data_IF_610549894605
#
_entry.id   IF_610549894605
#
_cell.length_a   1.000
_cell.length_b   1.000
_cell.length_c   1.000
_cell.angle_alpha   90.00
_cell.angle_beta   90.00
_cell.angle_gamma   90.00
#
_symmetry.space_group_name_H-M   'P 1'
#
loop_
_entity.id
_entity.type
_entity.pdbx_description
1 polymer ?
#
# COMPACT_ATOMS: atom_id res chain seq x y z
N UNK A 1 -19.13 -6.86 14.22
CA UNK A 1 -19.52 -7.08 12.86
C UNK A 1 -18.81 -7.75 11.99
N UNK A 2 -18.64 -8.76 11.62
CA UNK A 2 -17.73 -9.60 10.60
C UNK A 2 -18.09 -9.51 9.06
N UNK A 3 -17.09 -9.80 8.44
CA UNK A 3 -17.58 -9.57 6.81
C UNK A 3 -16.39 -8.77 6.23
N UNK A 4 -15.87 -7.75 7.20
CA UNK A 4 -14.45 -7.48 6.57
C UNK A 4 -13.28 -7.73 6.04
N UNK A 5 -12.59 -7.43 4.32
CA UNK A 5 -11.75 -7.87 4.39
C UNK A 5 -10.22 -6.91 3.77
N UNK A 6 -8.83 -7.63 4.20
CA UNK A 6 -7.80 -7.09 3.35
C UNK A 6 -7.51 -7.40 1.91
N UNK A 7 -7.25 -6.47 1.32
CA UNK A 7 -6.90 -6.79 -0.44
C UNK A 7 -5.42 -6.67 -0.94
N UNK A 8 -5.26 -7.14 -2.08
CA UNK A 8 -4.44 -6.35 -2.74
C UNK A 8 -4.60 -6.05 -3.72
N UNK A 9 -4.55 -4.70 -4.50
CA UNK A 9 -4.89 -4.54 -5.78
C UNK A 9 -3.83 -3.67 -6.21
N UNK A 10 -4.79 -3.12 -7.61
CA UNK A 10 -3.66 -2.42 -8.43
C UNK A 10 -4.15 -1.00 -8.97
N UNK A 11 -3.34 -0.20 -9.33
CA UNK A 11 -4.02 1.49 -9.92
C UNK A 11 -3.25 1.08 -11.43
N UNK A 12 -4.01 0.41 -12.13
CA UNK A 12 -3.19 0.48 -14.05
C UNK A 12 -2.91 2.19 -14.35
N UNK A 13 -1.44 2.18 -15.18
CA UNK A 13 -0.94 3.25 -15.40
C UNK A 13 -0.67 3.06 -17.08
N UNK A 14 -1.10 3.74 -17.87
CA UNK A 14 -2.32 4.37 -18.07
C UNK A 14 -3.82 3.65 -17.48
N UNK A 15 -5.21 4.32 -16.72
CA UNK A 15 -5.96 3.79 -16.64
C UNK A 15 -6.42 2.40 -17.30
N UNK A 16 -6.45 1.35 -17.09
CA UNK A 16 -7.55 0.25 -17.78
C UNK A 16 -6.35 -0.63 -19.03
N UNK A 17 -5.43 -0.07 -18.57
CA UNK A 17 -4.42 -0.84 -19.64
C UNK A 17 -2.98 -1.66 -18.61
N UNK A 18 -2.52 -2.60 -19.62
CA UNK A 18 -2.00 -3.66 -19.38
C UNK A 18 0.02 -2.87 -18.91
N UNK A 19 -0.17 -2.03 -19.77
CA UNK A 19 1.17 -1.49 -19.77
C UNK A 19 2.15 -1.15 -17.93
N UNK A 20 1.38 -0.30 -17.11
CA UNK A 20 2.36 -0.76 -15.68
C UNK A 20 1.14 -0.25 -14.80
N UNK A 21 1.59 -1.07 -13.36
CA UNK A 21 1.05 -1.15 -12.19
C UNK A 21 1.62 -0.49 -11.23
N UNK A 22 0.84 0.37 -10.60
CA UNK A 22 1.48 0.66 -9.17
C UNK A 22 0.28 -0.45 -7.63
N UNK A 23 1.02 -1.02 -7.23
CA UNK A 23 0.24 -2.20 -6.04
C UNK A 23 -0.26 -1.14 -5.28
N UNK A 24 -1.36 -1.88 -3.83
CA UNK A 24 -1.63 -0.98 -2.76
C UNK A 24 -2.20 -2.31 -2.17
N UNK A 25 -2.52 -2.29 -1.43
CA UNK A 25 -3.64 -2.27 0.05
C UNK A 25 -4.82 -1.84 0.35
N UNK A 26 -5.93 -2.57 0.41
CA UNK A 26 -7.01 -2.37 0.58
C UNK A 26 -7.65 -2.88 1.08
N UNK A 27 -8.68 -2.06 2.39
CA UNK A 27 -9.43 -2.97 3.16
C UNK A 27 -10.54 -2.20 2.76
N UNK A 28 -11.36 -3.49 2.41
CA UNK A 28 -13.10 -3.32 2.63
C UNK A 28 -14.09 -3.70 3.50
N UNK A 29 -15.24 -3.27 3.49
CA UNK A 29 -16.33 -3.56 4.65
C UNK A 29 -17.14 -4.53 4.54
N UNK A 30 -17.98 -4.94 5.55
CA UNK A 30 -19.16 -5.87 4.82
C UNK A 30 -19.56 -5.82 3.84
N UNK A 31 -19.84 -4.64 3.18
CA UNK A 31 -20.82 -3.86 2.52
C UNK A 31 -20.01 -4.37 0.93
N UNK A 32 -18.69 -4.39 1.35
CA UNK A 32 -17.72 -5.06 0.11
C UNK A 32 -17.29 -2.94 -0.59
N UNK A 33 -17.37 -1.81 -0.19
CA UNK A 33 -16.79 -0.45 -0.17
C UNK A 33 -15.56 -0.69 0.55
N UNK A 34 -14.71 -0.37 -0.62
CA UNK A 34 -13.08 -0.38 0.03
C UNK A 34 -12.91 1.34 0.80
N UNK A 35 -12.97 1.36 1.97
CA UNK A 35 -13.11 2.23 2.97
C UNK A 35 -11.62 2.97 2.95
N UNK A 36 -10.20 2.42 2.97
CA UNK A 36 -9.62 2.27 3.42
C UNK A 36 -8.23 1.78 2.82
N UNK A 37 -7.53 2.51 2.35
CA UNK A 37 -5.93 2.19 1.76
C UNK A 37 -4.35 2.40 2.21
N UNK A 38 -3.72 1.53 1.94
CA UNK A 38 -2.20 1.56 2.81
C UNK A 38 -1.52 1.71 1.75
N UNK A 39 -1.03 2.42 0.89
CA UNK A 39 -0.07 2.46 -0.30
C UNK A 39 1.17 3.60 -0.56
N UNK A 40 2.42 3.38 -1.03
CA UNK A 40 3.64 4.01 -1.35
C UNK A 40 3.40 4.98 -2.33
N UNK A 41 3.53 6.25 -1.82
CA UNK A 41 3.24 7.31 -3.14
C UNK A 41 4.44 8.10 -2.85
N UNK A 42 5.27 8.64 -4.26
CA UNK A 42 5.99 9.30 -4.38
C UNK A 42 5.14 11.11 -4.04
N UNK A 43 5.91 12.10 -3.70
CA UNK A 43 5.57 12.53 -2.41
C UNK A 43 6.54 13.77 -2.19
N UNK A 44 6.61 15.20 -1.97
CA UNK A 44 7.17 16.35 -2.01
C UNK A 44 6.74 16.74 -0.88
N UNK A 45 7.42 17.60 -0.02
CA UNK A 45 7.09 18.79 0.60
C UNK A 45 6.88 20.33 0.09
N UNK A 46 5.30 20.74 0.35
CA UNK A 46 5.06 22.07 0.10
C UNK A 46 5.25 22.68 0.86
N UNK A 47 6.44 23.48 1.06
CA UNK A 47 6.53 24.54 2.12
C UNK A 47 6.00 25.73 2.22
N UNK A 48 5.21 26.17 1.32
CA UNK A 48 4.15 27.03 1.60
C UNK A 48 3.03 26.52 2.33
N UNK A 49 2.47 25.42 2.03
CA UNK A 49 1.50 24.75 2.48
C UNK A 49 1.65 24.18 3.49
N UNK A 50 3.14 23.95 3.69
CA UNK A 50 3.57 23.25 5.04
C UNK A 50 3.04 21.78 4.90
N UNK A 51 3.13 20.94 4.14
CA UNK A 51 2.27 19.84 4.19
C UNK A 51 2.85 19.03 3.14
N UNK A 52 2.92 17.71 3.12
CA UNK A 52 3.08 16.68 1.91
C UNK A 52 2.48 16.79 0.95
N UNK A 53 2.22 16.56 -0.26
CA UNK A 53 2.01 16.48 -1.28
C UNK A 53 2.21 14.91 -2.03
N UNK A 54 1.29 14.46 -2.63
CA UNK A 54 1.33 13.30 -3.27
C UNK A 54 1.38 12.82 -4.56
N UNK A 55 1.80 12.07 -5.70
CA UNK A 55 1.51 11.07 -6.64
C UNK A 55 1.58 9.89 -6.91
N UNK A 56 0.75 9.12 -7.84
CA UNK A 56 1.23 7.59 -7.82
C UNK A 56 2.74 7.42 -8.46
N UNK A 57 3.32 8.43 -9.48
CA UNK A 57 4.81 8.24 -9.91
C UNK A 57 5.59 9.81 -9.64
N UNK A 58 6.40 8.87 -9.12
CA UNK A 58 7.49 10.24 -9.19
C UNK A 58 8.53 10.28 -10.41
N UNK A 59 9.22 11.36 -10.92
CA UNK A 59 9.62 11.83 -11.80
C UNK A 59 10.66 13.25 -12.12
N UNK A 60 10.42 13.87 -10.11
CA UNK A 60 11.60 14.58 -9.95
C UNK A 60 12.49 13.91 -9.30
N UNK A 61 13.89 14.13 -8.84
CA UNK A 61 14.96 13.75 -7.94
C UNK A 61 14.87 14.67 -6.54
N UNK A 62 13.79 15.37 -6.69
CA UNK A 62 13.20 15.64 -5.76
C UNK A 62 11.83 14.97 -4.57
N UNK A 63 11.45 14.27 -5.43
CA UNK A 63 10.30 13.07 -4.92
C UNK A 63 11.01 12.09 -4.12
N UNK A 64 10.34 11.78 -2.98
CA UNK A 64 10.49 11.02 -1.97
C UNK A 64 9.35 10.04 -2.06
N UNK A 65 9.43 8.57 -1.43
CA UNK A 65 8.86 7.85 -1.46
C UNK A 65 8.24 8.11 0.18
N UNK A 66 7.09 8.05 0.09
CA UNK A 66 6.54 7.82 1.28
C UNK A 66 5.37 6.99 1.77
N UNK A 67 4.79 6.60 3.04
CA UNK A 67 4.16 5.64 2.98
C UNK A 67 3.02 6.69 4.03
N UNK A 68 1.29 5.85 3.11
CA UNK A 68 0.22 6.47 3.55
C UNK A 68 -0.77 5.44 3.99
N UNK A 69 -1.64 5.81 5.17
CA UNK A 69 -2.53 4.83 5.40
C UNK A 69 -4.11 6.11 5.56
N UNK A 70 -5.27 6.05 4.32
CA UNK A 70 -5.89 6.59 4.34
C UNK A 70 -6.70 7.44 5.31
N UNK A 71 -6.80 6.54 6.22
CA UNK A 71 -7.67 6.78 7.64
C UNK A 71 -6.63 8.01 8.25
N UNK A 72 -5.63 8.25 8.08
CA UNK A 72 -4.95 9.34 8.88
C UNK A 72 -4.66 10.44 7.46
N UNK A 73 -4.91 10.02 6.55
CA UNK A 73 -4.56 10.91 5.10
C UNK A 73 -5.29 10.69 3.93
N UNK A 74 -6.77 11.04 4.11
CA UNK A 74 -7.66 10.75 3.00
C UNK A 74 -7.49 11.02 1.43
N UNK A 75 -6.49 11.93 1.56
CA UNK A 75 -6.30 12.51 -0.08
C UNK A 75 -5.67 11.88 -0.79
N UNK A 76 -4.93 10.80 0.28
CA UNK A 76 -3.85 9.84 -0.70
C UNK A 76 -4.51 8.41 -0.95
N UNK A 77 -5.80 8.11 -1.33
CA UNK A 77 -6.34 7.04 -2.53
C UNK A 77 -6.54 7.11 -3.23
N UNK A 78 -6.18 6.32 -3.96
CA UNK A 78 -5.90 5.92 -5.39
C UNK A 78 -7.00 5.04 -6.18
N UNK A 79 -7.39 5.26 -7.08
CA UNK A 79 -7.90 4.49 -8.18
C UNK A 79 -7.96 3.19 -8.24
N UNK A 80 -9.02 2.47 -7.96
CA UNK A 80 -8.98 0.72 -7.63
C UNK A 80 -9.15 0.21 -9.23
N UNK A 81 -8.10 -0.74 -9.70
CA UNK A 81 -8.30 -1.17 -10.93
C UNK A 81 -9.91 -2.29 -10.38
N UNK A 82 -10.71 -2.25 -11.78
CA UNK A 82 -11.62 -3.06 -11.51
C UNK A 82 -12.99 -2.79 -10.65
N UNK A 83 -12.72 -1.35 -9.81
CA UNK A 83 -13.66 -0.33 -9.12
C UNK A 83 -13.68 0.86 -9.39
N UNK A 84 -14.60 1.36 -9.15
CA UNK A 84 -15.37 2.56 -9.15
C UNK A 84 -15.91 3.51 -8.19
N UNK A 85 -15.91 4.53 -7.89
CA UNK A 85 -16.71 5.34 -7.16
C UNK A 85 -18.02 5.51 -7.52
N UNK A 86 -18.98 6.47 -6.76
CA UNK A 86 -18.73 6.41 -5.43
C UNK A 86 -18.51 5.27 -4.78
N UNK A 87 -19.31 4.03 -4.64
CA UNK A 87 -19.55 3.35 -3.93
C UNK A 87 -17.88 2.86 -3.72
N UNK A 88 -17.25 2.90 -4.39
CA UNK A 88 -16.02 2.22 -4.45
C UNK A 88 -16.43 0.47 -3.94
N UNK A 89 -17.10 -0.16 -4.65
CA UNK A 89 -17.57 -1.55 -4.46
C UNK A 89 -16.19 -2.26 -4.93
N UNK A 90 -15.20 -3.34 -3.94
CA UNK A 90 -14.27 -4.15 -4.57
C UNK A 90 -14.88 -5.57 -5.13
N UNK A 91 -15.59 -5.82 -4.97
CA UNK A 91 -15.98 -6.91 -5.14
C UNK A 91 -15.85 -7.36 -6.90
N UNK A 92 -16.79 -6.27 -7.31
CA UNK A 92 -16.18 -6.85 -8.75
C UNK A 92 -15.06 -7.05 -9.10
N UNK A 93 -13.91 -6.48 -8.70
CA UNK A 93 -12.22 -6.16 -9.08
C UNK A 93 -11.97 -7.74 -8.52
N UNK A 94 -12.14 -7.80 -7.31
CA UNK A 94 -12.51 -9.50 -6.52
C UNK A 94 -12.66 -10.57 -7.93
N UNK A 95 -13.82 -10.31 -7.80
CA UNK A 95 -14.08 -11.71 -8.87
C UNK A 95 -13.76 -11.74 -10.15
N UNK A 96 -13.20 -10.36 -10.94
CA UNK A 96 -12.15 -10.55 -12.17
C UNK A 96 -10.97 -10.57 -11.54
N UNK A 97 -10.50 -11.18 -10.57
CA UNK A 97 -9.11 -11.45 -10.39
C UNK A 97 -7.99 -10.09 -10.09
N UNK A 98 -9.01 -8.69 -10.37
CA UNK A 98 -8.07 -7.26 -10.49
C UNK A 98 -7.65 -6.84 -9.24
N UNK A 99 -8.29 -7.44 -8.50
CA UNK A 99 -8.08 -7.20 -6.66
C UNK A 99 -8.30 -8.94 -6.27
N UNK A 100 -7.16 -9.09 -5.38
CA UNK A 100 -6.68 -10.48 -4.82
C UNK A 100 -7.10 -10.32 -3.21
N UNK A 101 -8.11 -10.85 -2.53
CA UNK A 101 -8.20 -11.17 -1.03
C UNK A 101 -7.41 -11.98 -0.45
N UNK A 102 -6.49 -11.20 0.78
CA UNK A 102 -5.66 -11.31 1.45
C UNK A 102 -6.41 -12.48 2.86
N UNK A 103 -6.85 -11.53 3.40
CA UNK A 103 -7.86 -12.35 4.35
C UNK A 103 -9.41 -11.72 4.29
N UNK A 104 -9.78 -12.49 5.21
CA UNK A 104 -11.76 -12.16 4.78
C UNK A 104 -12.47 -13.09 5.93
N UNK A 105 -13.75 -12.65 5.85
CA UNK A 105 -13.92 -12.58 7.45
C UNK A 105 -14.00 -12.09 8.43
N UNK A 106 -13.14 -11.08 8.36
CA UNK A 106 -13.35 -10.49 9.43
C UNK A 106 -13.65 -9.78 10.14
N UNK A 107 -13.61 -9.14 11.61
CA UNK A 107 -14.05 -7.96 12.72
C UNK A 107 -13.01 -6.99 12.19
N UNK A 108 -13.78 -5.97 12.44
CA UNK A 108 -13.14 -4.31 12.60
C UNK A 108 -11.64 -4.17 13.11
N UNK A 109 -11.74 -4.82 14.89
CA UNK A 109 -10.59 -5.53 15.09
C UNK A 109 -9.63 -6.12 14.97
N UNK A 110 -9.88 -7.09 13.98
CA UNK A 110 -8.83 -8.39 13.55
C UNK A 110 -8.17 -7.35 12.39
N UNK A 111 -9.27 -6.77 11.41
CA UNK A 111 -8.71 -5.75 10.38
C UNK A 111 -7.34 -5.04 11.33
N UNK A 112 -7.66 -4.35 12.41
CA UNK A 112 -6.57 -3.43 12.63
C UNK A 112 -5.22 -4.09 13.00
N UNK A 113 -5.64 -5.39 14.23
CA UNK A 113 -4.78 -6.36 14.22
C UNK A 113 -3.60 -6.57 13.25
N UNK A 114 -4.22 -7.03 11.97
CA UNK A 114 -3.92 -7.68 10.55
C UNK A 114 -2.76 -6.85 10.31
N UNK A 115 -3.33 -5.77 9.76
CA UNK A 115 -2.27 -4.33 9.19
C UNK A 115 -1.58 -3.59 10.21
N UNK A 116 -1.48 -3.82 11.05
CA UNK A 116 -0.43 -3.52 12.33
C UNK A 116 1.06 -3.41 11.66
N UNK A 117 1.05 -4.21 11.62
CA UNK A 117 2.64 -4.57 10.96
C UNK A 117 3.06 -3.85 9.47
N UNK A 118 1.93 -3.57 8.93
CA UNK A 118 1.64 -2.82 7.99
C UNK A 118 1.99 -1.10 7.96
N UNK A 119 1.71 -1.11 8.99
CA UNK A 119 1.21 0.63 10.08
C UNK A 119 2.87 0.77 10.32
N UNK A 120 3.37 -0.44 11.24
CA UNK A 120 4.09 -0.29 11.75
C UNK A 120 6.04 -0.07 10.81
N UNK A 121 5.91 -0.94 9.79
CA UNK A 121 6.41 -0.49 8.17
C UNK A 121 6.50 1.00 7.83
N UNK A 122 5.07 1.44 7.56
CA UNK A 122 5.09 2.65 7.42
C UNK A 122 5.94 3.69 7.86
N UNK A 123 5.45 3.82 9.19
CA UNK A 123 6.26 4.53 9.74
C UNK A 123 8.02 4.43 10.05
N UNK A 124 8.45 3.19 10.23
CA UNK A 124 10.00 3.01 10.29
C UNK A 124 10.50 3.43 8.08
N UNK A 125 9.46 3.30 7.36
CA UNK A 125 10.07 3.75 6.01
C UNK A 125 10.28 4.86 5.79
N UNK A 126 9.25 5.53 6.56
CA UNK A 126 9.50 7.09 6.46
C UNK A 126 10.17 7.89 6.95
N UNK A 127 10.58 7.11 8.47
CA UNK A 127 11.81 7.68 9.49
C UNK A 127 13.11 7.43 8.86
N UNK A 128 13.38 6.89 7.28
CA UNK A 128 14.65 6.31 7.05
C UNK A 128 15.07 7.36 6.64
N UNK A 129 14.95 8.64 6.43
CA UNK A 129 15.75 9.71 6.29
C UNK A 129 15.09 11.15 7.30
N UNK A 130 15.97 12.00 7.25
CA UNK A 130 15.47 13.41 7.83
C UNK A 130 14.72 13.99 7.07
N UNK A 131 13.11 14.47 7.69
CA UNK A 131 12.40 15.42 7.44
C UNK A 131 11.68 16.32 8.18
N UNK A 132 10.81 16.72 7.65
CA UNK A 132 9.63 17.48 8.15
C UNK A 132 8.68 16.08 9.11
N UNK A 133 8.39 16.90 10.34
CA UNK A 133 7.29 15.60 11.18
C UNK A 133 8.26 14.02 11.35
N UNK A 134 9.36 14.32 11.72
CA UNK A 134 10.30 13.33 11.62
C UNK A 134 10.65 12.22 11.10
N UNK A 135 10.38 12.50 9.74
CA UNK A 135 10.96 11.90 8.65
C UNK A 135 11.16 12.16 6.71
N UNK A 136 11.74 11.60 6.04
CA UNK A 136 10.85 12.20 4.74
C UNK A 136 10.86 11.00 4.00
N UNK A 137 10.95 9.63 4.42
CA UNK A 137 10.66 8.30 3.70
C UNK A 137 12.07 8.38 2.85
N UNK A 138 12.23 7.50 1.35
CA UNK A 138 13.45 7.11 0.72
C UNK A 138 13.45 8.17 -0.58
N UNK A 139 14.45 8.36 -0.94
CA UNK A 139 14.42 8.82 -2.42
C UNK A 139 13.36 8.05 -3.05
N UNK A 140 12.88 8.69 -4.35
CA UNK A 140 11.80 7.95 -5.15
C UNK A 140 12.92 7.53 -6.12
N UNK A 141 12.77 6.38 -6.79
CA UNK A 141 13.92 6.37 -8.01
C UNK A 141 13.21 7.08 -9.10
N UNK A 142 13.87 7.66 -10.07
CA UNK A 142 13.43 8.49 -11.12
C UNK A 142 12.17 7.52 -12.60
N UNK A 143 11.21 8.31 -12.54
CA UNK A 143 10.64 7.42 -13.67
C UNK A 143 9.84 6.30 -12.88
N UNK A 144 10.20 5.70 -11.73
CA UNK A 144 9.99 4.64 -10.91
C UNK A 144 10.92 3.51 -11.23
N UNK A 145 11.54 3.48 -11.63
CA UNK A 145 12.60 2.70 -12.33
C UNK A 145 13.75 2.31 -11.07
N UNK A 146 12.98 1.63 -9.98
CA UNK A 146 14.34 0.80 -8.98
C UNK A 146 13.00 0.13 -7.41
N UNK A 147 13.45 0.24 -6.73
CA UNK A 147 12.92 -0.05 -5.36
C UNK A 147 12.19 1.28 -5.27
N UNK A 148 10.80 0.89 -5.45
CA UNK A 148 9.80 2.08 -5.42
C UNK A 148 8.05 1.80 -4.65
N UNK A 149 7.54 2.55 -5.23
CA UNK A 149 5.90 1.99 -4.47
C UNK A 149 5.81 0.25 -4.83
N UNK A 150 6.27 -0.36 -5.88
CA UNK A 150 5.29 -1.50 -5.59
C UNK A 150 6.57 -2.64 -4.49
N UNK A 151 7.42 -2.07 -4.73
CA UNK A 151 8.74 -2.44 -3.13
C UNK A 151 8.06 -2.24 -1.62
N UNK A 152 7.60 -0.78 -1.54
CA UNK A 152 6.64 -0.43 -0.32
C UNK A 152 5.64 -1.71 -0.64
N UNK A 153 4.43 -2.12 -1.38
CA UNK A 153 3.63 -3.36 -1.51
C UNK A 153 4.29 -4.76 -0.99
N UNK A 154 5.19 -4.53 -1.66
CA UNK A 154 6.38 -6.30 -1.26
C UNK A 154 6.58 -5.73 0.44
N UNK A 155 7.27 -4.74 0.82
CA UNK A 155 7.33 -4.57 2.33
C UNK A 155 6.09 -4.83 2.95
N UNK A 156 5.42 -4.45 2.95
CA UNK A 156 3.74 -4.33 3.38
C UNK A 156 3.18 -6.03 3.81
N UNK A 157 3.19 -6.68 2.66
CA UNK A 157 2.49 -7.64 2.69
C UNK A 157 3.32 -8.47 3.15
N UNK A 158 5.05 -8.87 2.97
CA UNK A 158 5.78 -9.77 3.82
C UNK A 158 5.82 -9.20 5.23
N UNK A 159 5.82 -8.14 6.05
CA UNK A 159 5.16 -7.29 7.05
C UNK A 159 3.93 -7.92 7.88
N UNK A 160 3.19 -7.96 6.57
CA UNK A 160 1.99 -8.81 7.52
C UNK A 160 1.90 -10.45 7.22
N UNK A 161 3.02 -11.00 6.63
CA UNK A 161 2.43 -12.14 6.42
C UNK A 161 2.06 -12.83 5.32
N UNK A 162 1.81 -12.18 4.43
CA UNK A 162 1.63 -12.59 2.85
C UNK A 162 2.25 -12.38 1.87
N UNK A 163 2.72 -13.81 1.06
CA UNK A 163 3.10 -13.47 -0.13
C UNK A 163 2.57 -12.44 -0.98
N UNK A 164 3.30 -12.19 -2.28
CA UNK A 164 2.78 -11.66 -3.10
C UNK A 164 1.78 -11.82 -4.13
N UNK A 165 0.56 -11.20 -3.90
CA UNK A 165 -0.42 -12.51 -5.10
C UNK A 165 -0.20 -12.02 -6.78
N UNK A 166 -0.50 -13.27 -7.54
CA UNK A 166 -0.68 -12.97 -8.40
C UNK A 166 -2.04 -12.53 -9.23
N UNK A 167 -2.13 -11.60 -9.92
CA UNK A 167 -3.29 -10.56 -10.54
C UNK A 167 -3.73 -11.59 -12.04
N UNK A 168 -4.93 -12.02 -12.29
CA UNK A 168 -5.47 -12.21 -13.39
C UNK A 168 -4.69 -11.99 -14.58
N UNK A 169 -4.65 -10.40 -14.70
CA UNK A 169 -4.42 -9.66 -15.84
C UNK A 169 -3.14 -9.02 -15.35
N UNK A 170 -1.97 -9.82 -15.24
CA UNK A 170 -1.17 -8.89 -14.65
C UNK A 170 -0.30 -7.51 -16.04
N UNK A 171 0.40 -6.75 -15.17
CA UNK A 171 1.05 -5.54 -16.19
C UNK A 171 2.11 -5.58 -16.65
N UNK A 172 2.54 -5.31 -17.87
CA UNK A 172 3.51 -5.67 -17.98
C UNK A 172 4.88 -5.45 -17.44
N UNK A 173 5.11 -3.96 -16.46
CA UNK A 173 5.60 -3.01 -16.22
C UNK A 173 5.59 -2.91 -15.05
N UNK A 174 5.83 -3.63 -13.72
CA UNK A 174 5.91 -3.83 -12.30
C UNK A 174 7.27 -3.71 -11.23
N UNK A 175 7.60 -1.93 -11.58
CA UNK A 175 9.71 -2.09 -11.03
C UNK A 175 9.25 -2.24 -9.97
N UNK A 176 10.00 -2.60 -9.17
CA UNK A 176 10.19 -2.75 -7.72
C UNK A 176 9.58 -4.10 -6.88
N UNK A 177 8.36 -4.58 -7.59
CA UNK A 177 7.78 -5.83 -7.34
C UNK A 177 8.71 -7.20 -7.09
N UNK A 178 8.33 -7.72 -6.25
CA UNK A 178 9.51 -8.62 -5.33
C UNK A 178 10.45 -8.21 -4.47
N UNK A 179 10.52 -6.88 -4.55
CA UNK A 179 11.79 -6.10 -3.37
C UNK A 179 11.40 -5.45 -2.65
N UNK A 180 12.20 -5.91 -1.24
CA UNK A 180 11.85 -5.12 0.19
C UNK A 180 12.68 -3.80 0.05
N UNK A 181 11.92 -2.65 0.91
CA UNK A 181 12.50 -1.28 1.37
C UNK A 181 13.15 -1.28 2.62
N UNK A 182 12.70 -2.26 3.96
CA UNK A 182 13.32 -2.82 4.58
C UNK A 182 13.95 -4.03 4.72
N UNK A 183 15.04 -4.07 5.50
CA UNK A 183 15.86 -5.52 5.50
C UNK A 183 14.67 -6.43 5.92
N UNK A 184 15.00 -7.83 5.45
CA UNK A 184 14.65 -8.92 5.13
C UNK A 184 14.22 -9.29 6.97
N UNK A 185 15.46 -9.16 8.17
CA UNK A 185 15.75 -9.18 9.53
C UNK A 185 14.30 -8.59 10.36
N UNK A 186 14.10 -6.53 9.75
CA UNK A 186 13.95 -6.01 10.21
C UNK A 186 12.06 -6.29 10.12
N UNK A 187 11.79 -6.86 8.86
CA UNK A 187 10.37 -7.47 8.40
C UNK A 187 9.96 -8.52 8.83
N UNK A 188 11.29 -9.53 9.29
CA UNK A 188 10.66 -10.72 9.86
C UNK A 188 10.73 -10.22 11.31
N UNK A 189 11.12 -9.32 11.86
CA UNK A 189 11.06 -8.75 13.16
C UNK A 189 9.60 -8.74 13.20
N UNK A 190 8.89 -7.30 12.38
CA UNK A 190 7.86 -6.96 12.54
C UNK A 190 6.37 -8.00 12.15
N UNK A 191 6.72 -9.21 11.80
CA UNK A 191 5.93 -10.66 11.57
C UNK A 191 5.79 -11.56 13.09
N UNK A 192 7.00 -11.23 13.52
CA UNK A 192 7.19 -12.24 14.79
C UNK A 192 6.33 -11.36 16.24
N UNK A 193 6.93 -10.01 15.61
CA UNK A 193 5.55 -9.28 17.10
C UNK A 193 4.53 -9.43 16.97
N UNK A 194 3.93 -9.38 15.89
CA UNK A 194 2.22 -9.56 15.62
C UNK A 194 1.85 -10.81 15.91
N UNK A 195 2.54 -12.06 16.23
CA UNK A 195 2.21 -13.32 16.56
C UNK A 195 2.09 -13.42 18.08
N UNK A 196 3.74 -12.78 18.51
CA UNK A 196 3.47 -12.66 20.16
C UNK A 196 2.24 -11.98 20.92
N UNK A 197 1.83 -10.72 19.79
CA UNK A 197 0.78 -10.28 20.34
C UNK A 197 -0.68 -10.67 20.31
N UNK A 198 -0.97 -11.72 19.37
CA UNK A 198 -2.24 -12.68 18.93
C UNK A 198 -2.23 -13.97 20.49
N UNK A 199 -1.07 -14.34 20.45
CA UNK A 199 -0.93 -15.36 21.30
C UNK A 199 -0.94 -14.99 22.92
N UNK A 200 -1.14 -13.89 23.65
CA UNK A 200 -1.08 -13.13 24.39
C UNK A 200 -2.37 -12.60 25.16
#
# INVERSE_FOLDING_TARGET
MTGWSVNAAELRIPRRSRFAAHRMIVIANPAGAAVRQINGLASWFDAEGGAWRHKPIGYLWSDRLRGYDTKVHPRTYMPINGASGPDWNIRPAIAAGAARVLAEGLTAEEVERRIAPALEAIRRINALSTGPEGGAGVPYPFMGFGRNSNSFCSTLLNAMGFDEPAFAEPAWVVPGARRLLLSADVVQSLRTQQSAAVTA
#
